data_IF_869303287279
#
_entry.id   IF_869303287279
#
_cell.length_a   1.000
_cell.length_b   1.000
_cell.length_c   1.000
_cell.angle_alpha   90.00
_cell.angle_beta   90.00
_cell.angle_gamma   90.00
#
_symmetry.space_group_name_H-M   'P 1'
#
loop_
_entity.id
_entity.type
_entity.pdbx_description
1 polymer ?
#
# COMPACT_ATOMS: atom_id res chain seq x y z
N UNK A 1 -12.39 5.11 -5.36
CA UNK A 1 -10.88 4.50 -5.20
C UNK A 1 -10.39 5.36 -4.25
N UNK A 2 -9.57 5.20 -3.21
CA UNK A 2 -8.89 5.80 -2.04
C UNK A 2 -7.47 6.42 -2.58
N UNK A 3 -6.84 7.46 -2.48
CA UNK A 3 -5.57 7.60 -2.22
C UNK A 3 -5.21 8.04 -1.23
N UNK A 4 -3.63 7.89 -1.66
CA UNK A 4 -3.12 7.51 0.19
C UNK A 4 -1.87 7.98 -0.62
N UNK A 5 -1.73 9.43 0.47
CA UNK A 5 -0.58 10.41 0.39
C UNK A 5 0.51 9.96 1.22
N UNK A 6 1.50 9.44 0.88
CA UNK A 6 2.72 9.10 1.60
C UNK A 6 3.73 10.65 1.76
N UNK A 7 4.46 10.67 2.77
CA UNK A 7 5.95 12.25 2.91
C UNK A 7 6.83 11.00 2.05
N UNK A 8 7.53 11.53 1.60
CA UNK A 8 8.86 11.64 1.32
C UNK A 8 9.71 11.11 2.06
N UNK A 9 9.66 12.00 3.79
CA UNK A 9 10.06 11.51 4.59
C UNK A 9 10.00 10.14 5.15
N UNK A 10 9.03 9.67 5.15
CA UNK A 10 8.20 7.99 5.18
C UNK A 10 8.86 7.24 4.76
N UNK A 11 9.14 7.33 2.94
CA UNK A 11 9.34 6.42 1.85
C UNK A 11 10.61 6.60 2.44
N UNK A 12 11.21 7.87 2.60
CA UNK A 12 12.85 7.52 2.77
C UNK A 12 13.32 6.76 3.99
N UNK A 13 12.85 6.83 4.94
CA UNK A 13 12.97 6.09 6.24
C UNK A 13 12.67 4.55 6.27
N UNK A 14 11.86 4.28 5.37
CA UNK A 14 11.01 2.37 4.97
C UNK A 14 12.63 2.16 4.94
N UNK A 15 12.42 0.71 5.10
CA UNK A 15 13.57 -0.59 5.16
C UNK A 15 13.31 -0.46 3.29
N UNK A 16 14.28 -0.75 2.99
CA UNK A 16 14.39 -1.14 1.86
C UNK A 16 13.91 -2.41 1.72
N UNK A 17 12.87 -2.99 0.65
CA UNK A 17 13.09 -4.85 0.73
C UNK A 17 11.74 -5.24 -0.09
N UNK A 18 11.43 -5.83 -1.02
CA UNK A 18 10.22 -6.26 -1.76
C UNK A 18 9.00 -6.53 -0.68
N UNK A 19 9.61 -7.56 -0.03
CA UNK A 19 8.44 -7.67 1.07
C UNK A 19 8.09 -7.18 2.27
N UNK A 20 9.30 -6.27 2.71
CA UNK A 20 8.94 -5.20 3.46
C UNK A 20 7.81 -4.31 3.27
N UNK A 21 8.51 -3.83 1.78
CA UNK A 21 7.69 -1.93 1.44
C UNK A 21 5.75 -2.92 1.19
N UNK A 22 5.92 -4.29 0.47
CA UNK A 22 4.65 -4.70 -0.39
C UNK A 22 3.47 -5.14 0.84
N UNK A 23 4.35 -5.64 2.52
CA UNK A 23 3.82 -5.87 3.68
C UNK A 23 3.27 -4.23 4.47
N UNK A 24 3.73 -3.63 4.40
CA UNK A 24 3.37 -1.85 4.52
C UNK A 24 2.17 -1.39 3.94
N UNK A 25 2.72 -1.80 2.40
CA UNK A 25 1.40 -1.22 1.19
C UNK A 25 -0.32 -2.08 1.83
N UNK A 26 0.21 -3.32 1.60
CA UNK A 26 -0.92 -4.23 2.49
C UNK A 26 -1.73 -4.23 3.58
N UNK A 27 -0.37 -3.82 4.33
CA UNK A 27 -1.26 -3.68 6.01
C UNK A 27 -2.44 -2.32 5.85
N UNK A 28 -1.87 -1.20 4.92
CA UNK A 28 -2.34 0.01 4.75
C UNK A 28 -3.90 -0.22 3.73
N UNK A 29 -3.71 -1.24 3.01
CA UNK A 29 -4.93 -1.56 2.40
C UNK A 29 -5.84 -2.40 2.98
N UNK A 30 -5.79 -3.66 3.67
CA UNK A 30 -6.18 -3.78 4.78
C UNK A 30 -6.92 -3.03 5.66
N UNK A 31 -6.58 -2.20 6.65
CA UNK A 31 -6.60 -0.88 7.51
C UNK A 31 -8.18 -0.37 6.72
N UNK A 32 -7.91 0.55 5.57
CA UNK A 32 -8.35 1.06 5.07
C UNK A 32 -10.03 0.39 4.23
N UNK A 33 -9.64 -1.10 4.04
CA UNK A 33 -10.80 -1.77 3.43
C UNK A 33 -11.49 -2.38 5.10
N UNK A 34 -10.73 -2.18 5.88
CA UNK A 34 -11.80 -2.79 7.36
C UNK A 34 -12.18 -1.42 8.58
N UNK A 35 -11.98 -0.32 7.65
CA UNK A 35 -12.76 0.80 8.08
C UNK A 35 -13.61 1.93 7.34
N UNK A 36 -12.77 1.29 6.19
CA UNK A 36 -13.64 1.70 4.59
C UNK A 36 -14.36 0.21 3.59
N UNK A 37 -15.02 -0.15 4.04
CA UNK A 37 -15.58 -1.71 3.07
C UNK A 37 -15.69 -1.17 1.89
N UNK A 38 -16.59 0.21 1.64
CA UNK A 38 -16.47 0.39 -0.15
C UNK A 38 -15.61 0.77 -1.16
N UNK A 39 -14.72 0.98 0.03
CA UNK A 39 -12.72 1.00 -0.64
C UNK A 39 -12.71 -0.15 -1.06
N UNK A 40 -12.20 -0.52 -2.46
CA UNK A 40 -11.94 -1.49 -3.12
C UNK A 40 -10.69 -1.35 -3.77
N UNK A 41 -10.19 -0.10 -4.14
CA UNK A 41 -9.06 0.13 -4.96
C UNK A 41 -8.07 1.27 -4.09
N UNK A 42 -7.12 1.15 -4.23
CA UNK A 42 -6.01 2.01 -3.54
C UNK A 42 -4.93 2.67 -4.52
N UNK A 43 -4.75 3.72 -4.37
CA UNK A 43 -3.33 4.27 -5.28
C UNK A 43 -2.77 4.87 -4.09
N UNK A 44 -1.40 5.20 -4.19
CA UNK A 44 -0.17 5.56 -3.26
C UNK A 44 0.30 6.57 -4.45
N UNK A 45 0.53 7.83 -3.71
CA UNK A 45 1.59 9.12 -3.68
C UNK A 45 2.53 9.28 -2.69
N UNK A 46 3.34 9.98 -3.35
CA UNK A 46 4.65 10.45 -2.36
C UNK A 46 4.16 11.75 -2.45
N UNK A 47 3.98 12.62 -1.92
CA UNK A 47 3.96 13.89 -1.73
C UNK A 47 3.20 14.48 -2.67
N UNK A 48 2.34 13.62 -2.62
CA UNK A 48 1.23 14.56 -3.88
C UNK A 48 1.58 14.06 -5.42
N UNK A 49 2.80 13.18 -5.74
CA UNK A 49 3.30 13.06 -7.12
C UNK A 49 3.22 11.17 -7.23
N UNK A 50 2.81 10.77 -8.53
CA UNK A 50 3.10 9.48 -8.65
C UNK A 50 4.38 8.98 -8.31
N UNK A 51 5.22 8.12 -8.16
CA UNK A 51 6.79 7.40 -7.97
C UNK A 51 6.51 5.66 -8.03
N UNK A 52 7.48 5.32 -8.64
CA UNK A 52 7.94 4.27 -9.48
C UNK A 52 7.87 3.14 -8.07
N UNK A 53 8.23 3.44 -6.70
CA UNK A 53 8.09 2.24 -5.52
C UNK A 53 8.71 3.46 -4.42
N UNK A 54 7.90 2.08 -3.16
CA UNK A 54 8.07 2.88 -1.96
C UNK A 54 9.47 3.19 -1.50
N UNK A 55 10.15 2.21 -1.17
CA UNK A 55 11.82 2.42 -0.82
C UNK A 55 12.85 1.51 -2.06
N UNK A 56 12.61 1.43 -3.62
CA UNK A 56 13.05 1.08 -4.27
C UNK A 56 12.71 -0.48 -4.95
N UNK A 57 11.87 -0.82 -4.01
CA UNK A 57 11.17 -2.21 -4.85
C UNK A 57 9.82 -2.80 -4.85
N UNK A 58 8.80 -1.72 -3.96
CA UNK A 58 7.34 -2.30 -4.05
C UNK A 58 6.84 -1.36 -5.52
N UNK A 59 5.95 -1.57 -6.11
CA UNK A 59 5.80 -0.79 -7.31
C UNK A 59 4.09 0.07 -6.73
N UNK A 60 4.31 1.50 -6.95
CA UNK A 60 3.71 2.15 -6.85
C UNK A 60 2.82 2.67 -7.77
N UNK A 61 3.27 2.36 -8.95
CA UNK A 61 2.32 2.69 -9.64
C UNK A 61 1.30 2.29 -10.16
N UNK A 62 1.11 1.22 -9.68
CA UNK A 62 -0.06 0.33 -10.01
C UNK A 62 -1.40 0.70 -9.28
N UNK A 63 -2.70 0.06 -9.48
CA UNK A 63 -4.00 0.27 -8.42
C UNK A 63 -3.83 -0.79 -7.48
N UNK A 64 -3.84 -0.77 -6.37
CA UNK A 64 -3.62 -2.10 -5.43
C UNK A 64 -5.45 -2.20 -4.66
N UNK A 65 -5.44 -3.64 -4.83
CA UNK A 65 -7.00 -3.94 -4.37
C UNK A 65 -7.06 -4.12 -2.80
N UNK A 66 -8.16 -3.15 -1.86
CA UNK A 66 -7.70 -3.57 -0.75
C UNK A 66 -8.64 -5.06 -0.71
N UNK A 67 -9.23 -5.81 -1.19
CA UNK A 67 -9.34 -7.03 -0.74
C UNK A 67 -8.69 -7.91 -0.67
N UNK A 68 -7.22 -7.62 -1.35
CA UNK A 68 -5.90 -8.14 -1.85
C UNK A 68 -4.86 -8.88 0.20
N UNK A 69 -5.50 -8.16 0.43
CA UNK A 69 -4.47 -7.56 1.73
C UNK A 69 -5.63 -8.82 2.56
N UNK A 70 -7.46 -8.89 2.51
CA UNK A 70 -8.29 -9.67 3.48
C UNK A 70 -8.04 -10.99 3.48
N UNK A 71 -7.73 -11.15 1.70
CA UNK A 71 -7.13 -12.79 1.35
C UNK A 71 -6.30 -13.05 1.33
N UNK A 72 -5.25 -12.30 1.91
CA UNK A 72 -3.31 -12.30 1.97
C UNK A 72 -3.84 -13.20 3.92
N UNK A 73 -4.68 -12.77 4.59
CA UNK A 73 -5.28 -12.59 5.93
C UNK A 73 -5.84 -14.40 6.49
N UNK A 74 -6.52 -14.07 5.53
CA UNK A 74 -7.85 -15.62 5.21
C UNK A 74 -6.93 -16.75 4.85
N UNK A 75 -6.18 -16.83 3.95
CA UNK A 75 -4.83 -18.06 3.46
C UNK A 75 -4.30 -18.06 4.53
N UNK A 76 -4.43 -17.57 6.06
CA UNK A 76 -3.26 -17.99 6.46
C UNK A 76 -3.91 -19.50 7.38
N UNK A 77 -2.89 -20.22 7.19
CA UNK A 77 -3.30 -21.56 8.97
C UNK A 77 -3.76 -21.10 9.83
#
# INVERSE_FOLDING_TARGET
MAIVNLTSAFAASHPSGLETETLTLLSICGTLHANLPRVTQVRFLVDGRPRPTLAGHADLTRTYLAAEADNTETQHP
#
